data_IF_172826493813
#
_entry.id   IF_172826493813
#
_cell.length_a   1.000
_cell.length_b   1.000
_cell.length_c   1.000
_cell.angle_alpha   90.00
_cell.angle_beta   90.00
_cell.angle_gamma   90.00
#
_symmetry.space_group_name_H-M   'P 1'
#
loop_
_entity.id
_entity.type
_entity.pdbx_description
1 polymer ?
#
# COMPACT_ATOMS: atom_id res chain seq x y z
N UNK A 1 8.48 -2.88 -15.62
CA UNK A 1 8.22 -3.80 -14.51
C UNK A 1 7.12 -4.50 -14.88
N UNK A 2 6.86 -6.15 -15.30
CA UNK A 2 6.11 -6.94 -16.09
C UNK A 2 5.22 -7.74 -15.63
N UNK A 3 5.49 -7.69 -13.92
CA UNK A 3 4.26 -8.11 -12.80
C UNK A 3 3.78 -7.35 -12.51
N UNK A 4 3.35 -6.23 -13.15
CA UNK A 4 1.73 -5.00 -12.57
C UNK A 4 1.02 -5.49 -13.40
N UNK A 5 -0.67 -5.69 -12.94
CA UNK A 5 -0.70 -5.43 -11.71
C UNK A 5 -0.62 -6.29 -10.86
N UNK A 6 0.04 -6.41 -9.43
CA UNK A 6 0.77 -7.16 -8.54
C UNK A 6 -0.64 -7.34 -7.88
N UNK A 7 -0.98 -8.30 -7.02
CA UNK A 7 -1.93 -8.66 -5.87
C UNK A 7 -1.34 -9.45 -5.04
N UNK A 8 -1.88 -8.70 -3.42
CA UNK A 8 -1.36 -9.50 -2.41
C UNK A 8 -2.29 -9.24 -1.57
N UNK A 9 -2.34 -10.14 -0.48
CA UNK A 9 -3.04 -10.12 0.88
C UNK A 9 -2.14 -10.30 2.43
N UNK A 10 -2.46 -9.50 3.25
CA UNK A 10 -2.37 -9.50 4.74
C UNK A 10 -2.51 -9.46 5.54
N UNK A 11 -2.12 -9.36 6.79
CA UNK A 11 -2.78 -8.94 8.24
C UNK A 11 -1.87 -7.79 8.15
N UNK A 12 -2.56 -6.66 9.22
CA UNK A 12 -1.65 -5.48 9.52
C UNK A 12 -0.93 -5.61 10.38
N UNK A 13 -0.29 -4.92 10.38
CA UNK A 13 0.94 -5.36 11.44
C UNK A 13 1.47 -3.92 11.79
N UNK A 14 2.14 -3.93 13.00
CA UNK A 14 2.67 -2.75 13.95
C UNK A 14 4.48 -2.51 13.27
N UNK A 15 4.47 -1.16 12.42
CA UNK A 15 5.83 -1.17 12.30
C UNK A 15 6.44 -0.43 12.92
N UNK A 16 8.14 -0.16 12.76
CA UNK A 16 9.48 0.72 13.47
C UNK A 16 8.95 1.48 14.58
N UNK A 17 7.76 2.55 14.60
CA UNK A 17 7.34 3.76 15.20
C UNK A 17 7.69 5.10 14.51
N UNK A 18 7.92 4.93 12.98
CA UNK A 18 8.54 6.28 12.65
C UNK A 18 7.15 7.39 12.24
N UNK A 19 6.24 7.30 13.27
CA UNK A 19 5.44 8.81 13.35
C UNK A 19 4.60 8.99 12.25
N UNK A 20 4.53 8.18 10.98
CA UNK A 20 3.29 8.30 10.14
C UNK A 20 2.41 9.13 9.97
N UNK A 21 1.64 8.54 11.07
CA UNK A 21 0.21 8.88 11.67
C UNK A 21 1.04 10.65 12.55
N UNK A 22 1.58 11.09 12.98
CA UNK A 22 1.88 12.25 13.42
C UNK A 22 2.38 13.38 12.26
N UNK A 23 2.79 12.74 10.93
CA UNK A 23 2.33 13.47 10.04
C UNK A 23 1.37 13.54 8.97
N UNK A 24 0.17 13.18 9.55
CA UNK A 24 -1.10 12.98 9.25
C UNK A 24 -1.34 11.60 7.68
N UNK A 25 -0.43 10.78 7.67
CA UNK A 25 -0.36 10.33 6.54
C UNK A 25 0.18 8.37 7.42
N UNK A 26 -0.79 7.77 7.73
CA UNK A 26 -0.52 6.46 8.27
C UNK A 26 -0.23 6.08 7.39
N UNK A 27 0.91 4.77 7.64
CA UNK A 27 1.41 3.63 6.71
C UNK A 27 0.79 2.47 7.74
N UNK A 28 0.10 1.34 7.17
CA UNK A 28 0.06 0.31 7.38
C UNK A 28 1.04 -0.73 6.49
N UNK A 29 1.52 -1.57 7.61
CA UNK A 29 2.55 -2.55 7.37
C UNK A 29 2.25 -3.84 7.02
N UNK A 30 2.99 -4.71 6.22
CA UNK A 30 2.56 -6.09 5.76
C UNK A 30 3.43 -7.02 6.65
N UNK A 31 3.45 -8.44 6.83
CA UNK A 31 4.66 -9.20 7.58
C UNK A 31 5.30 -9.60 6.42
N UNK A 32 6.51 -10.01 6.96
CA UNK A 32 7.77 -10.04 5.98
C UNK A 32 7.29 -11.05 5.14
N UNK A 33 6.73 -12.36 5.53
CA UNK A 33 6.46 -13.20 4.17
C UNK A 33 5.58 -12.80 3.24
N UNK A 34 4.73 -11.65 3.08
CA UNK A 34 4.14 -11.19 2.41
C UNK A 34 5.15 -10.60 1.40
N UNK A 35 5.85 -9.69 1.80
CA UNK A 35 6.94 -8.64 1.23
C UNK A 35 8.11 -9.50 0.95
N UNK A 36 8.28 -10.87 1.40
CA UNK A 36 9.71 -11.45 0.69
C UNK A 36 8.96 -12.33 -0.35
N UNK A 37 7.52 -12.56 -1.09
CA UNK A 37 7.18 -12.88 -1.99
C UNK A 37 6.95 -11.83 -3.16
N UNK A 38 7.36 -10.70 -2.87
CA UNK A 38 7.32 -9.83 -3.84
C UNK A 38 8.35 -10.05 -5.28
N UNK A 39 7.61 -10.37 -6.71
CA UNK A 39 8.51 -10.45 -7.53
C UNK A 39 9.51 -9.73 -7.45
N UNK A 40 10.75 -10.15 -8.28
CA UNK A 40 11.81 -9.67 -8.21
C UNK A 40 12.08 -8.36 -9.26
N UNK A 41 11.51 -8.43 -9.87
CA UNK A 41 11.49 -6.41 -10.81
C UNK A 41 10.43 -5.83 -9.92
N UNK A 42 9.43 -5.96 -9.34
CA UNK A 42 8.98 -4.97 -8.37
C UNK A 42 10.35 -4.41 -7.13
N UNK A 43 11.01 -3.35 -8.18
CA UNK A 43 12.13 -2.62 -7.53
C UNK A 43 11.62 -1.83 -5.97
N UNK A 44 12.31 -1.10 -5.44
CA UNK A 44 11.85 -0.24 -4.66
C UNK A 44 12.04 1.18 -5.16
N UNK A 45 11.25 1.78 -4.49
CA UNK A 45 10.15 2.94 -5.08
C UNK A 45 8.95 3.82 -4.45
N UNK A 46 8.12 4.40 -5.09
CA UNK A 46 6.51 4.66 -4.86
C UNK A 46 5.59 4.22 -5.76
N UNK A 47 4.90 3.35 -5.28
CA UNK A 47 3.99 2.68 -6.45
C UNK A 47 2.41 3.61 -6.03
N UNK A 48 1.72 2.87 -6.70
CA UNK A 48 -0.40 3.25 -6.60
C UNK A 48 -0.70 2.14 -7.07
N UNK A 49 -1.79 2.07 -6.16
CA UNK A 49 -2.89 1.41 -6.63
C UNK A 49 -4.37 0.86 -5.84
N UNK A 50 -5.18 0.08 -5.24
CA UNK A 50 -6.41 -0.08 -5.24
C UNK A 50 -5.73 -1.19 -3.90
N UNK A 51 -6.51 -0.29 -2.45
CA UNK A 51 -6.38 -1.28 -0.96
C UNK A 51 -7.81 -1.46 -0.85
N UNK A 52 -8.21 -2.60 0.02
CA UNK A 52 -9.48 -2.43 0.93
C UNK A 52 -8.59 -3.09 2.30
N UNK A 53 -9.98 -2.90 3.37
CA UNK A 53 -9.36 -3.57 4.90
C UNK A 53 -10.41 -4.89 4.90
N UNK A 54 -10.03 -5.84 5.26
CA UNK A 54 -11.38 -7.03 5.21
C UNK A 54 -12.21 -6.92 4.38
N UNK A 55 -13.90 -6.79 4.96
CA UNK A 55 -14.72 -6.65 3.74
C UNK A 55 -15.36 -4.81 3.24
N UNK A 56 -14.66 -4.24 3.88
CA UNK A 56 -14.61 -3.05 3.53
C UNK A 56 -14.57 -2.82 1.96
N UNK A 57 -14.70 -1.04 1.56
CA UNK A 57 -14.54 -0.46 0.30
C UNK A 57 -13.35 -0.59 -0.13
N UNK A 58 -13.12 -0.55 -1.54
CA UNK A 58 -11.78 -0.20 -2.36
C UNK A 58 -11.21 1.12 -2.38
N UNK A 59 -10.34 1.53 -2.02
CA UNK A 59 -10.06 3.03 -1.91
C UNK A 59 -8.43 2.77 -2.44
N UNK A 60 -8.25 4.53 -3.12
CA UNK A 60 -6.88 4.67 -3.47
C UNK A 60 -6.07 4.19 -2.79
N UNK A 61 -4.93 4.18 -2.93
CA UNK A 61 -3.46 3.88 -1.71
C UNK A 61 -2.15 4.56 -2.93
N UNK A 62 -1.35 4.79 -2.39
CA UNK A 62 0.10 4.59 -2.73
C UNK A 62 0.78 3.50 -1.54
N UNK A 63 1.97 2.97 -1.65
CA UNK A 63 3.16 2.31 -1.34
C UNK A 63 4.40 2.42 -1.62
N UNK A 64 4.97 2.42 -0.25
CA UNK A 64 6.39 2.54 -0.16
C UNK A 64 6.91 1.34 -0.06
N UNK A 65 7.54 1.04 -1.27
CA UNK A 65 8.65 -0.73 -0.75
C UNK A 65 9.76 -0.09 -1.04
N UNK A 66 11.00 -0.30 0.15
CA UNK A 66 12.16 -0.26 0.68
C UNK A 66 12.95 -1.16 0.80
N UNK A 67 14.03 -0.69 1.13
CA UNK A 67 14.95 -1.99 2.17
C UNK A 67 14.91 -1.49 3.74
N UNK A 68 15.01 -3.03 4.33
CA UNK A 68 14.57 -2.76 6.02
C UNK A 68 15.87 -2.08 6.58
N UNK A 69 16.39 -1.26 7.75
CA UNK A 69 17.69 -1.55 8.10
C UNK A 69 17.93 -2.38 9.01
N UNK A 70 17.11 -2.77 9.78
CA UNK A 70 16.99 -3.43 10.87
C UNK A 70 17.30 -4.87 10.71
N UNK A 71 17.02 -5.33 9.48
CA UNK A 71 17.55 -6.58 8.69
C UNK A 71 18.67 -6.45 7.76
N UNK A 72 19.17 -4.98 8.61
CA UNK A 72 20.92 -5.17 7.47
C UNK A 72 20.66 -4.57 6.29
N UNK A 73 19.62 -4.04 5.37
CA UNK A 73 18.71 -3.98 4.01
C UNK A 73 18.59 -4.83 2.94
N UNK A 74 19.08 -6.64 3.89
CA UNK A 74 18.49 -7.64 3.44
C UNK A 74 17.06 -7.91 3.08
N UNK A 75 16.31 -7.55 3.78
CA UNK A 75 15.10 -7.74 2.98
C UNK A 75 14.08 -6.49 2.73
N UNK A 76 13.33 -6.51 2.13
CA UNK A 76 12.67 -5.53 1.58
C UNK A 76 11.43 -4.80 2.70
N UNK A 77 10.76 -3.60 2.77
CA UNK A 77 9.78 -3.34 3.08
C UNK A 77 8.38 -2.74 2.57
N UNK A 78 7.12 -3.20 3.32
CA UNK A 78 5.64 -2.61 2.26
C UNK A 78 4.88 -1.49 3.11
N UNK A 79 5.25 -0.68 2.79
CA UNK A 79 4.12 0.40 3.42
C UNK A 79 3.02 1.11 2.54
N UNK A 80 1.97 0.63 3.12
CA UNK A 80 0.49 1.56 2.33
C UNK A 80 -0.11 2.61 3.19
N UNK A 81 -0.26 3.72 2.36
CA UNK A 81 -1.12 4.31 2.69
C UNK A 81 -2.07 4.19 1.69
N UNK A 82 -3.33 4.43 2.51
CA UNK A 82 -5.21 4.45 1.83
C UNK A 82 -5.30 5.61 2.05
N UNK A 83 -5.67 6.08 0.79
CA UNK A 83 -5.93 7.68 0.85
C UNK A 83 -7.54 7.56 1.27
N UNK A 84 -7.99 7.00 2.36
CA UNK A 84 -9.40 7.15 2.77
C UNK A 84 -9.30 7.11 4.91
N UNK A 85 -10.08 8.26 5.03
CA UNK A 85 -9.68 8.72 6.49
C UNK A 85 -10.58 7.49 7.17
N UNK A 86 -10.30 6.44 8.53
CA UNK A 86 -10.78 5.38 9.08
C UNK A 86 -10.68 6.11 10.17
N UNK A 87 -11.72 5.62 10.99
CA UNK A 87 -12.30 5.81 12.52
C UNK A 87 -11.36 5.45 13.34
N UNK A 88 -11.20 4.44 12.86
CA UNK A 88 -9.91 3.65 13.71
C UNK A 88 -8.90 2.66 13.55
N UNK A 89 -7.89 2.46 14.08
CA UNK A 89 -6.70 1.37 13.69
C UNK A 89 -7.28 0.30 13.58
N UNK A 90 -6.77 -0.42 12.22
CA UNK A 90 -7.30 -1.71 11.62
C UNK A 90 -6.03 -2.90 11.68
N UNK A 91 -5.26 -2.72 13.13
CA UNK A 91 -4.23 -3.57 12.92
C UNK A 91 -4.77 -5.39 13.24
N UNK A 92 -4.07 -6.06 12.54
CA UNK A 92 -5.03 -7.56 12.36
C UNK A 92 -5.80 -8.10 11.88
N UNK A 93 -6.58 -7.00 10.54
CA UNK A 93 -6.96 -6.89 9.86
C UNK A 93 -6.59 -7.51 8.28
N UNK A 94 -7.43 -8.26 7.72
CA UNK A 94 -6.86 -8.67 6.59
C UNK A 94 -7.12 -7.06 5.26
N UNK A 95 -5.40 -6.83 5.08
CA UNK A 95 -5.30 -5.27 4.37
C UNK A 95 -5.46 -5.95 2.60
N UNK A 96 -6.03 -6.24 1.92
CA UNK A 96 -6.06 -6.74 -0.02
C UNK A 96 -5.57 -5.29 -0.30
N UNK A 97 -4.14 -5.29 -1.03
CA UNK A 97 -3.98 -4.44 -2.05
C UNK A 97 -3.72 -5.20 -3.64
N UNK A 98 -3.55 -4.14 -4.82
CA UNK A 98 -3.57 -4.23 -6.01
C UNK A 98 -2.47 -3.08 -6.51
N UNK A 99 -1.23 -3.68 -6.82
CA UNK A 99 -0.29 -2.50 -7.06
C UNK A 99 -0.76 -2.44 -8.85
N UNK A 100 -0.30 -1.40 -9.24
CA UNK A 100 -1.45 -1.26 -10.85
C UNK A 100 -0.11 -0.17 -11.20
N UNK A 101 0.76 0.87 -10.67
CA UNK A 101 1.78 1.21 -11.31
C UNK A 101 2.77 2.12 -10.36
N UNK A 102 3.79 2.44 -11.39
CA UNK A 102 4.90 2.79 -10.17
C UNK A 102 5.09 4.33 -10.78
N UNK A 103 5.34 5.18 -9.66
CA UNK A 103 5.63 6.50 -9.80
C UNK A 103 7.22 6.72 -9.55
N UNK A 104 7.94 6.68 -9.05
CA UNK A 104 9.65 7.23 -8.40
C UNK A 104 10.16 6.33 -7.76
N UNK A 105 11.35 6.31 -7.85
CA UNK A 105 12.44 5.81 -6.40
C UNK A 105 12.21 6.27 -5.66
N UNK A 106 13.00 5.79 -4.67
CA UNK A 106 13.24 6.29 -3.01
C UNK A 106 13.89 7.33 -3.08
N UNK A 107 13.90 8.60 -2.34
CA UNK A 107 14.77 9.85 -2.15
C UNK A 107 14.93 9.86 -0.47
N UNK A 108 16.55 10.74 -0.61
CA UNK A 108 16.53 11.23 0.67
C UNK A 108 15.95 12.50 0.58
N UNK A 109 15.52 13.13 2.36
CA UNK A 109 14.77 14.39 1.99
C UNK A 109 16.10 14.70 3.15
N UNK A 110 15.98 16.31 2.71
CA UNK A 110 17.37 16.79 4.00
C UNK A 110 16.02 17.67 4.67
N UNK A 111 14.58 17.49 5.46
CA UNK A 111 13.95 17.84 5.93
C UNK A 111 12.56 17.08 6.10
N UNK A 112 11.70 17.37 7.29
CA UNK A 112 10.69 16.86 7.32
C UNK A 112 9.76 17.31 6.28
N UNK A 113 9.76 18.86 5.97
CA UNK A 113 8.98 19.54 5.16
C UNK A 113 9.13 18.74 3.33
N UNK A 114 10.41 18.31 3.06
CA UNK A 114 10.43 18.44 1.83
C UNK A 114 10.14 16.60 1.92
N UNK A 115 10.05 15.84 2.79
CA UNK A 115 9.17 14.66 2.81
C UNK A 115 8.07 14.96 2.80
N UNK A 116 7.45 15.59 3.95
CA UNK A 116 5.74 15.46 3.72
C UNK A 116 5.36 15.86 2.11
N UNK A 117 5.85 16.94 1.32
CA UNK A 117 5.66 17.79 0.03
C UNK A 117 5.88 16.98 -0.69
N UNK A 118 6.64 16.07 -0.96
CA UNK A 118 6.69 14.77 -1.46
C UNK A 118 5.55 13.64 -1.61
N UNK A 119 5.37 13.42 -0.29
CA UNK A 119 4.19 12.18 -0.33
C UNK A 119 2.98 12.76 -0.19
N UNK A 120 3.24 14.12 -0.48
CA UNK A 120 1.73 15.02 -0.97
C UNK A 120 1.48 15.01 -2.25
N UNK A 121 2.75 14.72 -3.06
CA UNK A 121 2.66 14.74 -4.61
C UNK A 121 2.42 13.51 -5.18
N UNK A 122 3.09 12.75 -4.38
CA UNK A 122 2.77 10.78 -4.56
C UNK A 122 1.32 10.93 -4.83
N UNK A 123 0.62 11.28 -3.71
CA UNK A 123 -0.54 11.04 -3.51
C UNK A 123 -1.70 11.46 -4.72
N UNK A 124 -1.26 12.58 -4.72
CA UNK A 124 -2.29 13.69 -5.82
C UNK A 124 -2.19 12.65 -7.56
N UNK A 125 -0.34 12.76 -7.73
CA UNK A 125 -0.11 11.99 -8.81
C UNK A 125 -1.29 10.72 -8.84
N UNK A 126 -0.88 9.84 -7.70
CA UNK A 126 -1.48 8.53 -7.78
C UNK A 126 -3.20 9.03 -8.14
N UNK A 127 -3.32 9.70 -6.99
CA UNK A 127 -5.12 10.10 -8.00
C UNK A 127 -5.27 10.15 -9.13
N UNK A 128 -4.97 11.21 -9.98
CA UNK A 128 -5.07 11.43 -11.49
C UNK A 128 -4.75 10.13 -12.00
N UNK A 129 -3.73 9.63 -11.67
CA UNK A 129 -3.16 8.17 -12.73
C UNK A 129 -4.52 7.32 -12.25
N UNK A 130 -5.29 6.72 -11.51
CA UNK A 130 -6.47 5.77 -10.91
C UNK A 130 -7.10 6.31 -11.19
N UNK A 131 -7.32 7.72 -11.80
CA UNK A 131 -8.70 7.86 -12.54
C UNK A 131 -8.74 7.76 -14.35
N UNK A 132 -7.77 7.08 -14.50
CA UNK A 132 -7.78 6.79 -16.17
C UNK A 132 -8.34 5.21 -16.17
N UNK A 133 -8.55 5.19 -17.38
CA UNK A 133 -9.80 3.61 -17.62
C UNK A 133 -9.13 2.31 -17.21
N UNK A 134 -7.97 2.50 -18.02
CA UNK A 134 -7.46 1.23 -17.57
C UNK A 134 -6.65 0.50 -16.08
N UNK A 135 -6.76 2.00 -14.96
CA UNK A 135 -6.33 2.01 -13.99
C UNK A 135 -7.76 1.57 -12.82
N UNK A 136 -8.62 2.72 -13.72
CA UNK A 136 -10.08 2.45 -12.71
C UNK A 136 -10.87 1.17 -12.78
N UNK A 137 -10.78 0.28 -13.58
CA UNK A 137 -11.21 -1.09 -13.70
C UNK A 137 -10.64 -1.94 -12.98
N UNK A 138 -9.69 -1.90 -12.46
CA UNK A 138 -8.59 -2.66 -11.38
C UNK A 138 -9.44 -2.86 -9.81
N UNK A 139 -10.22 -1.60 -9.53
CA UNK A 139 -11.03 -1.35 -8.43
C UNK A 139 -12.26 -2.38 -8.30
N UNK A 140 -13.00 -2.72 -9.38
CA UNK A 140 -13.85 -3.79 -9.13
C UNK A 140 -13.41 -5.48 -9.94
N UNK A 141 -11.98 -5.35 -9.61
CA UNK A 141 -11.74 -6.59 -9.52
C UNK A 141 -12.23 -7.53 -8.81
N UNK A 142 -12.48 -9.05 -9.28
CA UNK A 142 -12.79 -10.36 -8.30
C UNK A 142 -12.43 -10.55 -7.39
N UNK A 143 -10.30 -9.92 -7.44
CA UNK A 143 -9.84 -9.96 -6.28
C UNK A 143 -10.33 -9.14 -4.93
N UNK A 144 -10.91 -7.84 -5.02
CA UNK A 144 -11.36 -7.31 -3.87
C UNK A 144 -13.12 -8.05 -3.57
N UNK A 145 -14.02 -8.42 -4.41
CA UNK A 145 -15.26 -9.19 -4.33
C UNK A 145 -15.12 -10.12 -3.76
N UNK A 146 -14.17 -11.55 -3.81
CA UNK A 146 -14.10 -12.61 -2.58
C UNK A 146 -13.70 -11.90 -1.22
N UNK A 147 -13.21 -10.71 -1.07
CA UNK A 147 -13.45 -10.76 0.43
C UNK A 147 -14.34 -10.23 0.79
N UNK A 148 -15.17 -9.79 0.36
CA UNK A 148 -16.98 -9.07 1.36
C UNK A 148 -17.63 -10.84 0.84
N UNK A 149 -17.35 -11.57 0.56
CA UNK A 149 -18.44 -12.93 0.29
C UNK A 149 -18.01 -13.54 1.57
N UNK A 150 -17.23 -13.99 2.33
CA UNK A 150 -16.54 -14.68 3.12
C UNK A 150 -17.73 -14.57 4.53
N UNK A 151 -18.14 -13.72 4.78
CA UNK A 151 -18.95 -13.72 6.19
C UNK A 151 -20.90 -14.12 5.67
N UNK A 152 -20.82 -14.28 4.84
CA UNK A 152 -22.46 -14.71 4.97
C UNK A 152 -22.42 -16.51 5.04
N UNK A 153 -21.31 -17.37 5.42
CA UNK A 153 -21.97 -18.62 5.66
C UNK A 153 -20.98 -18.99 6.64
N UNK A 154 -21.64 -18.35 7.85
CA UNK A 154 -21.59 -18.80 9.39
C UNK A 154 -23.47 -18.72 9.90
N UNK A 155 -23.31 -20.11 9.72
CA UNK A 155 -24.91 -20.22 10.26
C UNK A 155 -24.42 -21.63 11.15
#
# INVERSE_FOLDING_TARGET
>A
MRSLPYFCRGQVVRGFGRGSKQLGIPTANFPEQVVDNLPADISTGIYYGWASVGSGDVHKMVVSIGWNPYYKNLKKSMETHIMHTFKEDFYGEILNVAIVGYLRPEKNFDSLESLISAIQGDIEEANKRLDLPEHLKLKDDNFFQVSKGKIMNGH
#
